data_IF_693990219767
#
_entry.id   IF_693990219767
#
_cell.length_a   1.000
_cell.length_b   1.000
_cell.length_c   1.000
_cell.angle_alpha   90.00
_cell.angle_beta   90.00
_cell.angle_gamma   90.00
#
_symmetry.space_group_name_H-M   'P 1'
#
loop_
_entity.id
_entity.type
_entity.pdbx_description
1 polymer ?
#
# COMPACT_ATOMS: atom_id res chain seq x y z
N UNK A 1 24.49 7.16 -12.61
CA UNK A 1 24.28 5.57 -12.35
C UNK A 1 23.66 4.81 -13.68
N UNK A 2 24.65 3.70 -14.24
CA UNK A 2 24.46 3.18 -15.17
C UNK A 2 23.08 2.27 -14.79
N UNK A 3 22.63 1.65 -16.17
CA UNK A 3 21.46 0.55 -16.33
C UNK A 3 21.99 -0.58 -15.38
N UNK A 4 23.73 -1.14 -15.60
CA UNK A 4 24.11 -2.78 -14.91
C UNK A 4 24.10 -2.26 -13.23
N UNK A 5 24.36 -1.23 -12.98
CA UNK A 5 24.66 -0.86 -11.51
C UNK A 5 22.92 -0.68 -11.18
N UNK A 6 21.82 -0.02 -11.99
CA UNK A 6 20.66 -0.12 -10.89
C UNK A 6 20.13 -1.67 -11.19
N UNK A 7 20.18 -2.56 -12.17
CA UNK A 7 20.43 -4.06 -12.13
C UNK A 7 20.56 -4.67 -11.12
N UNK A 8 21.96 -4.28 -10.73
CA UNK A 8 22.40 -4.94 -9.63
C UNK A 8 21.92 -4.42 -7.89
N UNK A 9 21.54 -3.26 -8.11
CA UNK A 9 20.68 -2.90 -6.75
C UNK A 9 19.55 -3.89 -7.24
N UNK A 10 18.50 -3.73 -7.55
CA UNK A 10 17.44 -4.67 -8.00
C UNK A 10 17.33 -5.81 -7.85
N UNK A 11 18.31 -6.85 -8.19
CA UNK A 11 18.20 -7.84 -8.06
C UNK A 11 18.63 -8.25 -6.68
N UNK A 12 19.88 -7.35 -6.00
CA UNK A 12 20.16 -7.67 -4.01
C UNK A 12 18.83 -7.35 -3.32
N UNK A 13 18.32 -6.63 -3.86
CA UNK A 13 17.03 -5.90 -3.11
C UNK A 13 15.51 -7.43 -3.61
N UNK A 14 15.40 -8.05 -4.58
CA UNK A 14 15.03 -9.04 -5.12
C UNK A 14 15.54 -10.62 -3.58
N UNK A 15 16.55 -10.45 -3.97
CA UNK A 15 17.19 -11.52 -3.07
C UNK A 15 16.60 -11.37 -1.48
N UNK A 16 17.36 -10.25 -0.97
CA UNK A 16 16.99 -10.22 0.02
C UNK A 16 15.78 -9.83 0.45
N UNK A 17 14.69 -9.59 -0.14
CA UNK A 17 13.17 -9.88 0.03
C UNK A 17 13.09 -11.12 -0.12
N UNK A 18 13.48 -12.64 -1.13
CA UNK A 18 12.94 -13.46 -1.11
C UNK A 18 14.04 -14.18 0.09
N UNK A 19 15.41 -13.99 0.33
CA UNK A 19 15.52 -14.23 1.93
C UNK A 19 14.83 -14.31 3.31
N UNK A 20 14.24 -12.94 3.10
CA UNK A 20 13.58 -12.32 4.32
C UNK A 20 12.52 -13.52 4.72
N UNK A 21 11.75 -13.54 3.43
CA UNK A 21 10.34 -14.47 3.51
C UNK A 21 10.99 -15.80 3.68
N UNK A 22 11.60 -16.50 3.16
CA UNK A 22 11.62 -17.57 3.06
C UNK A 22 12.51 -18.26 4.75
N UNK A 23 13.06 -17.20 5.19
CA UNK A 23 13.95 -17.08 6.69
C UNK A 23 12.41 -17.62 8.05
N UNK A 24 11.73 -16.49 7.36
CA UNK A 24 10.71 -16.28 8.51
C UNK A 24 9.31 -16.74 7.88
N UNK A 25 8.93 -17.84 7.52
CA UNK A 25 8.15 -18.73 7.06
C UNK A 25 6.96 -18.32 6.16
N UNK A 26 7.15 -16.81 5.80
CA UNK A 26 6.26 -15.91 5.11
C UNK A 26 6.02 -16.41 3.48
N UNK A 27 5.30 -17.42 3.02
CA UNK A 27 5.11 -17.05 1.16
C UNK A 27 4.24 -16.08 0.72
N UNK A 28 3.55 -15.62 1.19
CA UNK A 28 2.77 -14.24 0.60
C UNK A 28 2.91 -12.97 2.16
N UNK A 29 3.21 -12.01 0.68
CA UNK A 29 3.05 -10.64 1.33
C UNK A 29 2.00 -9.61 0.90
N UNK A 30 1.66 -8.74 2.06
CA UNK A 30 0.46 -7.45 1.67
C UNK A 30 0.81 -6.62 1.61
N UNK A 31 0.23 -5.76 0.37
CA UNK A 31 0.85 -3.98 0.44
C UNK A 31 -0.17 -2.61 0.27
N UNK A 32 0.37 -1.87 0.88
CA UNK A 32 -1.22 -0.81 -0.08
C UNK A 32 -0.40 -0.48 -1.03
N UNK A 33 -1.13 -0.31 -2.27
CA UNK A 33 -0.88 0.20 -3.86
C UNK A 33 -1.69 1.69 -3.44
N UNK A 34 -1.28 2.71 -3.62
CA UNK A 34 -1.68 4.25 -3.78
C UNK A 34 -1.72 4.81 -5.37
N UNK A 35 -1.26 4.32 -5.88
CA UNK A 35 -1.30 5.15 -7.21
C UNK A 35 0.12 5.62 -7.38
N UNK A 36 0.90 6.16 -6.31
CA UNK A 36 2.13 6.44 -6.76
C UNK A 36 3.36 6.02 -6.71
N UNK A 37 4.22 6.23 -7.13
CA UNK A 37 5.45 5.52 -7.65
C UNK A 37 6.05 4.87 -6.28
N UNK A 38 6.53 5.11 -5.64
CA UNK A 38 7.10 4.05 -4.44
C UNK A 38 6.51 2.97 -3.99
N UNK A 39 4.73 2.88 -3.75
CA UNK A 39 4.39 1.59 -3.97
C UNK A 39 4.05 0.89 -5.42
N UNK A 40 4.31 1.28 -5.90
CA UNK A 40 4.46 0.78 -7.59
C UNK A 40 5.80 0.25 -7.54
N UNK A 41 6.70 0.68 -7.19
CA UNK A 41 7.81 -0.06 -7.15
C UNK A 41 7.97 -0.94 -6.31
N UNK A 42 7.54 -0.92 -5.15
CA UNK A 42 7.27 -1.89 -4.06
C UNK A 42 6.83 -3.23 -4.57
N UNK A 43 5.57 -2.84 -5.45
CA UNK A 43 4.56 -3.97 -5.82
C UNK A 43 5.31 -4.50 -7.01
N UNK A 44 5.77 -4.14 -7.92
CA UNK A 44 6.59 -4.44 -9.04
C UNK A 44 8.16 -5.68 -8.33
N UNK A 45 8.51 -4.78 -7.15
CA UNK A 45 9.62 -5.97 -6.70
C UNK A 45 9.11 -7.17 -6.05
N UNK A 46 8.05 -7.14 -5.21
CA UNK A 46 7.55 -7.77 -4.42
C UNK A 46 7.15 -9.43 -6.08
N UNK A 47 6.68 -8.64 -6.67
CA UNK A 47 6.15 -9.81 -7.45
C UNK A 47 7.21 -10.91 -8.48
N UNK A 48 8.36 -9.79 -9.10
CA UNK A 48 9.72 -9.69 -9.40
C UNK A 48 10.03 -11.14 -8.10
N UNK A 49 10.09 -10.71 -6.93
CA UNK A 49 10.92 -11.85 -6.12
C UNK A 49 9.76 -12.78 -5.49
N UNK A 50 9.07 -12.93 -5.31
CA UNK A 50 7.97 -14.09 -4.14
C UNK A 50 7.61 -14.44 -5.95
N UNK A 51 6.83 -14.08 -7.10
CA UNK A 51 5.48 -14.31 -7.87
C UNK A 51 4.46 -13.48 -7.39
N UNK A 52 3.99 -13.37 -8.52
CA UNK A 52 2.49 -12.48 -8.74
C UNK A 52 2.09 -13.27 -7.68
N UNK A 53 1.50 -14.39 -7.73
CA UNK A 53 0.67 -15.36 -6.96
C UNK A 53 0.78 -15.16 -5.62
N UNK A 54 1.60 -14.92 -4.92
CA UNK A 54 1.68 -14.31 -3.89
C UNK A 54 1.74 -13.24 -3.00
N UNK A 55 1.73 -12.12 -4.14
CA UNK A 55 1.23 -10.91 -3.88
C UNK A 55 -0.27 -10.24 -3.67
N UNK A 56 -0.31 -9.52 -2.37
CA UNK A 56 -1.59 -9.16 -2.51
C UNK A 56 -1.59 -7.37 -2.11
N UNK A 57 -2.06 -7.28 -3.16
CA UNK A 57 -2.18 -5.42 -2.45
C UNK A 57 -3.67 -4.86 -2.59
N UNK A 58 -4.17 -3.59 -1.33
CA UNK A 58 -4.72 -2.87 -1.62
C UNK A 58 -4.84 -1.50 -1.40
N UNK A 59 -5.44 -1.15 -2.15
CA UNK A 59 -5.87 0.24 -2.47
C UNK A 59 -6.78 0.64 -1.51
N UNK A 60 -6.46 1.51 -0.20
CA UNK A 60 -7.36 1.89 0.57
C UNK A 60 -7.96 3.18 0.33
N UNK A 61 -8.65 3.46 -0.33
CA UNK A 61 -9.74 4.54 -0.77
C UNK A 61 -9.85 5.39 0.20
N UNK A 62 -9.99 6.73 0.33
CA UNK A 62 -10.79 7.74 0.78
C UNK A 62 -11.39 9.28 0.29
N UNK A 63 -12.11 9.54 0.44
CA UNK A 63 -12.69 10.99 -0.02
C UNK A 63 -12.02 11.79 -1.38
N UNK A 64 -10.39 11.47 -0.08
CA UNK A 64 -9.18 12.36 -1.35
C UNK A 64 -8.55 11.59 -2.23
N UNK A 65 -8.95 10.42 -2.62
CA UNK A 65 -8.22 9.74 -2.94
C UNK A 65 -9.14 9.81 -4.82
N UNK A 66 -7.65 10.38 -4.93
CA UNK A 66 -7.91 11.10 -6.87
C UNK A 66 -8.47 9.92 -7.70
N UNK A 67 -9.15 10.18 -8.99
CA UNK A 67 -9.28 9.19 -10.23
C UNK A 67 -8.68 8.51 -10.64
N UNK A 68 -7.26 9.40 -10.86
CA UNK A 68 -6.17 8.49 -11.74
C UNK A 68 -5.15 8.17 -10.81
N UNK A 69 -5.36 8.11 -9.65
CA UNK A 69 -4.36 7.38 -8.64
C UNK A 69 -5.22 5.98 -8.86
N UNK A 70 -6.40 5.93 -8.65
CA UNK A 70 -7.57 4.67 -8.68
C UNK A 70 -7.06 3.80 -9.80
N UNK A 71 -6.84 4.58 -11.25
CA UNK A 71 -6.91 4.30 -12.38
C UNK A 71 -5.34 3.96 -12.56
N UNK A 72 -4.23 4.50 -11.99
CA UNK A 72 -2.90 3.75 -12.25
C UNK A 72 -2.65 2.50 -11.09
N UNK A 73 -3.53 2.38 -10.44
CA UNK A 73 -3.07 1.38 -9.52
C UNK A 73 -3.73 -0.01 -10.00
N UNK A 74 -4.66 -0.07 -10.40
CA UNK A 74 -5.62 -0.88 -11.39
C UNK A 74 -4.70 -1.08 -12.55
N UNK A 75 -4.25 -0.38 -13.27
CA UNK A 75 -3.39 -0.63 -14.55
C UNK A 75 -2.04 -1.34 -13.93
N UNK A 76 -1.45 -0.80 -12.76
CA UNK A 76 -0.18 -1.38 -12.34
C UNK A 76 -1.05 -3.43 -12.23
N UNK A 77 -1.64 -3.47 -11.56
CA UNK A 77 -2.34 -4.36 -11.02
C UNK A 77 -2.55 -5.62 -12.08
N UNK A 78 -3.06 -4.79 -12.71
CA UNK A 78 -3.48 -5.60 -13.93
C UNK A 78 -2.33 -5.67 -15.44
N UNK A 79 -1.08 -5.48 -15.16
CA UNK A 79 -0.26 -5.60 -15.80
C UNK A 79 0.87 -6.71 -15.22
N UNK A 80 0.78 -6.89 -13.87
CA UNK A 80 1.70 -7.32 -13.17
C UNK A 80 1.03 -8.74 -12.58
N UNK A 81 -0.32 -8.47 -12.70
CA UNK A 81 -0.98 -10.02 -12.57
C UNK A 81 -1.39 -10.35 -11.08
N UNK A 82 -0.88 -9.48 -9.92
CA UNK A 82 -1.01 -9.48 -9.11
C UNK A 82 -2.58 -9.36 -7.99
N UNK A 83 -2.65 -10.13 -7.09
CA UNK A 83 -4.16 -9.82 -6.16
C UNK A 83 -4.52 -8.45 -5.63
N UNK A 84 -5.82 -7.83 -6.24
CA UNK A 84 -6.07 -6.22 -6.33
C UNK A 84 -7.35 -6.16 -6.10
N UNK A 85 -7.14 -5.31 -4.83
CA UNK A 85 -8.34 -4.83 -3.98
C UNK A 85 -8.53 -3.44 -3.64
N UNK A 86 -9.62 -3.04 -4.08
CA UNK A 86 -9.74 -1.95 -3.53
C UNK A 86 -10.91 -1.65 -2.77
N UNK A 87 -10.67 -1.02 -1.15
CA UNK A 87 -10.93 -1.09 0.04
C UNK A 87 -11.67 0.71 0.25
N UNK A 88 -13.06 1.14 0.46
CA UNK A 88 -13.32 2.19 1.08
C UNK A 88 -12.57 2.43 1.97
N UNK A 89 -12.20 3.39 2.90
CA UNK A 89 -11.76 3.31 4.41
C UNK A 89 -12.47 4.67 4.87
N UNK A 90 -13.32 5.38 4.49
CA UNK A 90 -13.72 6.66 4.75
C UNK A 90 -14.74 6.65 5.55
N UNK A 91 -15.58 5.89 5.53
CA UNK A 91 -16.63 5.25 6.67
C UNK A 91 -15.95 5.10 8.08
N UNK A 92 -14.64 4.36 8.36
CA UNK A 92 -13.95 3.99 9.21
C UNK A 92 -13.34 5.78 9.71
N UNK A 93 -12.79 6.87 8.68
CA UNK A 93 -12.68 7.75 9.33
C UNK A 93 -13.04 8.92 9.61
N UNK A 94 -14.36 8.93 9.14
CA UNK A 94 -15.31 9.52 9.31
C UNK A 94 -16.30 9.16 11.00
N UNK A 95 -15.97 7.78 11.10
CA UNK A 95 -16.28 7.61 12.25
C UNK A 95 -15.74 7.58 13.50
N UNK A 96 -14.53 7.89 13.29
CA UNK A 96 -13.34 8.49 14.30
C UNK A 96 -13.27 9.73 14.50
N UNK A 97 -13.51 10.69 13.31
CA UNK A 97 -13.56 11.46 13.56
C UNK A 97 -14.81 12.23 14.59
N UNK A 98 -16.15 11.30 14.21
CA UNK A 98 -16.98 11.54 15.22
C UNK A 98 -16.81 11.41 16.44
N UNK A 99 -15.92 10.57 16.93
CA UNK A 99 -15.39 10.09 18.05
C UNK A 99 -14.71 11.29 18.76
N UNK A 100 -14.11 11.64 18.32
CA UNK A 100 -12.57 12.51 18.61
C UNK A 100 -13.50 14.29 19.04
N UNK A 101 -14.55 14.32 17.86
CA UNK A 101 -14.97 15.83 17.97
C UNK A 101 -15.99 15.57 19.01
N UNK A 102 -16.79 14.25 19.62
CA UNK A 102 -17.26 14.16 20.95
C UNK A 102 -16.57 14.32 22.47
N UNK A 103 -15.35 13.47 21.87
CA UNK A 103 -14.44 13.75 23.08
C UNK A 103 -13.82 15.66 23.44
N UNK A 104 -13.50 16.09 22.17
CA UNK A 104 -12.65 17.70 22.41
C UNK A 104 -13.40 18.56 21.99
N UNK A 105 -14.18 18.04 21.79
CA UNK A 105 -15.59 19.22 21.53
C UNK A 105 -15.17 20.62 20.08
N UNK A 106 -14.36 19.90 19.32
CA UNK A 106 -14.06 21.03 18.05
C UNK A 106 -13.91 19.98 16.91
N UNK A 107 -13.91 20.46 15.48
CA UNK A 107 -13.46 19.58 14.64
C UNK A 107 -12.05 18.87 14.55
N UNK A 108 -12.07 17.84 13.92
CA UNK A 108 -10.65 17.99 13.64
C UNK A 108 -10.06 18.65 12.48
N UNK A 109 -8.57 19.24 12.85
CA UNK A 109 -8.01 20.30 11.64
C UNK A 109 -7.04 19.25 10.79
N UNK A 110 -6.78 19.64 9.42
CA UNK A 110 -6.72 18.97 8.10
C UNK A 110 -5.52 17.73 8.66
N UNK A 111 -4.46 18.13 9.36
CA UNK A 111 -3.23 17.32 9.86
C UNK A 111 -3.87 16.03 10.77
N UNK A 112 -4.89 16.26 11.79
CA UNK A 112 -5.47 15.00 12.58
C UNK A 112 -6.17 13.95 11.24
N UNK A 113 -6.65 14.71 10.47
CA UNK A 113 -7.44 13.59 9.17
C UNK A 113 -6.16 13.42 8.44
N UNK A 114 -5.21 14.07 8.35
CA UNK A 114 -4.10 13.21 7.39
C UNK A 114 -3.43 11.82 8.45
N UNK A 115 -2.94 12.17 9.57
CA UNK A 115 -2.70 11.44 10.64
C UNK A 115 -3.96 10.15 10.86
N UNK A 116 -5.10 10.45 10.73
CA UNK A 116 -5.84 9.28 11.23
C UNK A 116 -6.11 8.49 9.67
N UNK A 117 -5.89 9.21 8.23
CA UNK A 117 -6.13 8.18 6.98
C UNK A 117 -4.43 7.08 7.35
N UNK A 118 -3.62 7.93 7.56
CA UNK A 118 -2.72 6.75 7.36
C UNK A 118 -2.34 6.38 8.58
N UNK A 119 -2.69 6.31 9.41
CA UNK A 119 -3.13 4.89 11.01
C UNK A 119 -4.19 3.72 10.46
N UNK A 120 -5.33 4.60 9.86
CA UNK A 120 -6.07 3.34 9.29
C UNK A 120 -5.93 2.50 8.30
N UNK A 121 -5.29 3.35 7.26
CA UNK A 121 -4.14 2.27 6.32
C UNK A 121 -3.42 0.82 6.60
N UNK A 122 -2.15 1.92 7.56
CA UNK A 122 -1.44 0.87 8.38
C UNK A 122 -2.47 -0.53 9.41
N UNK A 123 -3.52 -0.22 9.88
CA UNK A 123 -4.29 -0.90 10.84
C UNK A 123 -4.88 -2.15 9.58
N UNK A 124 -5.46 -1.36 9.07
CA UNK A 124 -6.30 -1.96 7.72
C UNK A 124 -5.27 -3.14 7.06
N UNK A 125 -3.89 -2.86 6.61
CA UNK A 125 -2.95 -3.55 6.04
C UNK A 125 -2.77 -4.57 7.57
N UNK A 126 -2.70 -4.37 8.87
CA UNK A 126 -2.02 -5.51 9.85
C UNK A 126 -3.19 -6.17 10.07
N UNK A 127 -4.37 -6.20 9.67
CA UNK A 127 -5.90 -6.94 10.35
C UNK A 127 -5.81 -8.16 9.32
#
# INVERSE_FOLDING_TARGET
MTDAEMEKIWNNLKRNLKSYCDENGFSDVMLGLSGGLDSAIVSVLACDALGAEHVHALMMKTDYTSELSLQIAAKIAALNGFDYKVVDIQPVIDNQKRFLAGVFGEEAKNIVLENLQARERGKTLMA
#
